data_IF_156620521972
#
_entry.id   IF_156620521972
#
_cell.length_a   1.000
_cell.length_b   1.000
_cell.length_c   1.000
_cell.angle_alpha   90.00
_cell.angle_beta   90.00
_cell.angle_gamma   90.00
#
_symmetry.space_group_name_H-M   'P 1'
#
loop_
_entity.id
_entity.type
_entity.pdbx_description
1 polymer ?
#
# COMPACT_ATOMS: atom_id res chain seq x y z
N UNK A 1 -2.94 5.53 24.30
CA UNK A 1 -3.43 5.66 23.34
C UNK A 1 -2.94 5.64 22.11
N UNK A 2 -1.94 4.74 21.36
CA UNK A 2 -1.17 4.69 20.27
C UNK A 2 -1.76 3.92 19.40
N UNK A 3 -2.00 4.78 18.22
CA UNK A 3 -3.04 4.29 16.78
C UNK A 3 -1.92 4.41 15.78
N UNK A 4 -2.36 3.62 14.87
CA UNK A 4 -1.17 4.03 13.60
C UNK A 4 -1.38 4.93 12.81
N UNK A 5 -0.16 5.33 13.00
CA UNK A 5 0.89 6.19 11.79
C UNK A 5 -0.22 6.33 11.25
N UNK A 6 0.10 7.48 10.25
CA UNK A 6 -0.21 8.09 8.77
C UNK A 6 -0.24 7.51 7.32
N UNK A 7 1.49 6.67 8.09
CA UNK A 7 2.14 5.98 6.88
C UNK A 7 2.20 4.86 7.12
N UNK A 8 1.04 4.44 8.38
CA UNK A 8 1.10 2.57 8.32
C UNK A 8 -0.29 2.92 7.61
N UNK A 9 -1.13 3.55 8.25
CA UNK A 9 -2.51 3.68 7.46
C UNK A 9 -2.22 3.74 5.64
N UNK A 10 -1.52 4.42 5.83
CA UNK A 10 -1.03 4.45 3.78
C UNK A 10 -0.80 3.12 3.60
N UNK A 11 0.26 2.41 4.33
CA UNK A 11 0.81 1.51 3.64
C UNK A 11 -0.39 0.05 3.85
N UNK A 12 -1.10 0.17 4.58
CA UNK A 12 -2.26 -0.41 4.66
C UNK A 12 -3.02 -0.52 3.36
N UNK A 13 -3.58 0.94 3.67
CA UNK A 13 -4.34 1.28 2.03
C UNK A 13 -4.20 0.80 1.07
N UNK A 14 -2.94 0.92 0.63
CA UNK A 14 -1.90 0.22 -0.84
C UNK A 14 -2.03 -0.75 -0.53
N UNK A 15 -1.89 -1.71 0.31
CA UNK A 15 -1.62 -3.41 0.20
C UNK A 15 -3.16 -3.61 -0.20
N UNK A 16 -4.53 -3.07 0.12
CA UNK A 16 -6.02 -3.75 0.41
C UNK A 16 -5.77 -3.40 -0.93
N UNK A 17 -5.53 -2.18 -1.51
CA UNK A 17 -5.83 -1.68 -3.19
C UNK A 17 -5.27 -2.49 -4.08
N UNK A 18 -4.21 -2.95 -4.07
CA UNK A 18 -3.45 -3.56 -5.00
C UNK A 18 -3.96 -5.30 -5.34
N UNK A 19 -4.12 -5.60 -3.93
CA UNK A 19 -4.83 -6.81 -3.58
C UNK A 19 -6.39 -7.22 -4.42
N UNK A 20 -6.94 -5.79 -4.56
CA UNK A 20 -7.94 -5.89 -5.21
C UNK A 20 -8.05 -5.45 -6.70
N UNK A 21 -7.26 -4.67 -6.68
CA UNK A 21 -7.26 -4.14 -8.47
C UNK A 21 -6.05 -4.39 -9.06
N UNK A 22 -5.21 -4.99 -8.92
CA UNK A 22 -3.90 -5.69 -9.97
C UNK A 22 -3.49 -7.15 -8.99
N UNK A 23 -4.10 -8.29 -8.91
CA UNK A 23 -4.36 -9.40 -7.94
C UNK A 23 -2.84 -9.88 -8.60
N UNK A 24 -2.51 -9.86 -9.77
CA UNK A 24 -1.48 -10.43 -10.24
C UNK A 24 -0.27 -9.97 -10.36
N UNK A 25 -0.15 -8.66 -9.82
CA UNK A 25 0.86 -8.08 -8.81
C UNK A 25 1.09 -8.36 -7.47
N UNK A 26 0.32 -8.87 -6.64
CA UNK A 26 0.66 -9.32 -5.43
C UNK A 26 0.93 -10.40 -5.00
N UNK A 27 1.79 -10.56 -4.27
CA UNK A 27 2.04 -9.72 -3.40
C UNK A 27 3.26 -9.01 -3.65
N UNK A 28 3.62 -7.79 -3.02
CA UNK A 28 4.10 -6.46 -3.65
C UNK A 28 5.72 -6.27 -3.50
N UNK A 29 6.57 -6.18 -4.04
CA UNK A 29 8.02 -6.16 -3.64
C UNK A 29 8.08 -4.89 -2.84
N UNK A 30 8.92 -4.53 -2.19
CA UNK A 30 9.06 -3.26 -1.32
C UNK A 30 9.07 -2.37 -2.43
N UNK A 31 9.92 -2.06 -3.50
CA UNK A 31 10.00 -1.22 -4.52
C UNK A 31 8.31 -0.79 -4.90
N UNK A 32 8.05 -1.94 -5.07
CA UNK A 32 6.58 -1.50 -5.79
C UNK A 32 5.45 -1.10 -4.98
N UNK A 33 5.71 -1.26 -3.30
CA UNK A 33 4.80 -0.59 -2.37
C UNK A 33 5.17 0.61 -1.98
N UNK A 34 6.64 1.43 -1.98
CA UNK A 34 6.74 2.10 -2.08
C UNK A 34 6.24 3.30 -3.62
N UNK A 35 6.09 2.38 -4.56
CA UNK A 35 5.56 3.52 -5.51
C UNK A 35 3.92 3.52 -5.14
N UNK A 36 3.53 2.61 -5.01
CA UNK A 36 2.05 2.48 -4.37
C UNK A 36 1.83 3.85 -3.67
N UNK A 37 2.67 3.78 -2.25
CA UNK A 37 2.80 4.93 -1.32
C UNK A 37 2.45 6.22 -1.83
N UNK A 38 3.47 6.42 -3.46
CA UNK A 38 3.88 7.70 -3.71
C UNK A 38 2.89 7.72 -4.86
N UNK A 39 1.87 7.17 -5.11
CA UNK A 39 1.08 7.08 -6.44
C UNK A 39 0.31 8.70 -6.66
N UNK A 40 0.58 9.80 -7.30
CA UNK A 40 -0.19 10.81 -7.73
C UNK A 40 -1.75 10.34 -8.67
N UNK A 41 -2.90 10.60 -8.19
CA UNK A 41 -3.96 10.01 -8.78
C UNK A 41 -4.28 11.08 -9.72
#
# INVERSE_FOLDING_TARGET
MIGPTDVEIRVLGCLIEKQRTTPDQYPLTLNSLRLACNQST
#
